data_IF_600988021383
#
_entry.id   IF_600988021383
#
_cell.length_a   1.000
_cell.length_b   1.000
_cell.length_c   1.000
_cell.angle_alpha   90.00
_cell.angle_beta   90.00
_cell.angle_gamma   90.00
#
_symmetry.space_group_name_H-M   'P 1'
#
loop_
_entity.id
_entity.type
_entity.pdbx_description
1 polymer ?
#
# COMPACT_ATOMS: atom_id res chain seq x y z
N UNK A 1 -6.22 17.23 -11.09
CA UNK A 1 -7.05 15.80 -10.33
C UNK A 1 -7.02 16.13 -9.15
N UNK A 2 -7.88 16.03 -8.04
CA UNK A 2 -7.82 16.19 -6.92
C UNK A 2 -8.12 14.16 -6.53
N UNK A 3 -6.58 14.16 -6.07
CA UNK A 3 -5.99 13.13 -5.59
C UNK A 3 -5.71 12.57 -4.32
N UNK A 4 -6.61 11.55 -3.66
CA UNK A 4 -6.17 11.29 -2.18
C UNK A 4 -5.04 9.82 -2.16
N UNK A 5 -4.01 10.19 -1.99
CA UNK A 5 -2.96 9.07 -1.29
C UNK A 5 -3.46 8.87 0.02
N UNK A 6 -3.72 7.78 -0.06
CA UNK A 6 -4.32 7.03 1.15
C UNK A 6 -3.42 6.14 2.14
N UNK A 7 -3.19 6.45 3.58
CA UNK A 7 -2.23 5.37 4.51
C UNK A 7 -0.45 5.86 3.71
N UNK A 8 -0.16 7.52 4.09
CA UNK A 8 0.97 7.45 2.99
C UNK A 8 1.17 8.34 3.91
N UNK A 9 2.51 8.34 4.87
CA UNK A 9 2.93 9.26 5.71
C UNK A 9 4.59 10.07 4.58
N UNK A 10 5.02 8.66 4.16
CA UNK A 10 5.94 9.47 3.08
C UNK A 10 5.85 10.07 2.37
N UNK A 11 4.87 10.82 1.57
CA UNK A 11 4.49 11.10 0.68
C UNK A 11 5.99 11.04 -0.92
N UNK A 12 5.67 9.91 -0.95
CA UNK A 12 6.77 9.46 -2.42
C UNK A 12 5.60 10.08 -3.47
N UNK A 13 4.29 8.86 -3.32
CA UNK A 13 3.44 9.43 -4.80
C UNK A 13 2.61 10.89 -4.48
N UNK A 14 2.46 11.63 -3.46
CA UNK A 14 1.67 12.80 -3.18
C UNK A 14 2.88 13.85 -3.97
N UNK A 15 3.77 13.65 -3.79
CA UNK A 15 5.00 14.26 -4.72
C UNK A 15 5.59 14.40 -5.70
N UNK A 16 5.34 13.35 -6.57
CA UNK A 16 5.11 13.13 -7.76
C UNK A 16 4.06 13.49 -8.88
N UNK A 17 2.84 13.21 -7.66
CA UNK A 17 1.43 13.91 -8.44
C UNK A 17 1.35 15.52 -8.05
N UNK A 18 1.96 16.26 -7.13
CA UNK A 18 1.85 17.46 -7.11
C UNK A 18 3.14 18.52 -8.23
N UNK A 19 4.36 17.52 -8.70
CA UNK A 19 4.72 17.54 -9.81
C UNK A 19 4.35 17.90 -11.25
N UNK A 20 3.15 17.11 -10.95
CA UNK A 20 2.84 17.16 -12.12
C UNK A 20 1.33 18.18 -12.13
N UNK A 21 0.91 19.31 -11.45
CA UNK A 21 0.09 19.97 -11.27
C UNK A 21 -1.08 19.44 -10.52
N UNK A 22 -1.21 18.50 -9.76
CA UNK A 22 -2.35 17.77 -9.66
C UNK A 22 -2.65 18.24 -8.25
N UNK A 23 -3.70 18.64 -7.57
CA UNK A 23 -4.39 18.74 -5.87
C UNK A 23 -4.62 17.23 -5.32
N UNK A 24 -3.02 16.82 -5.29
CA UNK A 24 -3.22 15.50 -4.10
C UNK A 24 -2.90 15.75 -2.84
N UNK A 25 -3.12 15.23 -1.81
CA UNK A 25 -3.10 15.04 -0.38
C UNK A 25 -3.00 13.55 -0.52
N UNK A 26 -2.20 13.78 0.72
CA UNK A 26 -1.58 12.42 1.47
C UNK A 26 -2.30 12.27 3.07
N UNK A 27 -2.70 10.88 3.13
CA UNK A 27 -3.22 10.79 4.50
C UNK A 27 -3.34 9.80 5.51
N UNK A 28 -2.81 9.66 6.45
CA UNK A 28 -2.00 9.21 7.45
C UNK A 28 -2.54 9.14 8.44
N UNK A 29 -2.26 8.16 10.18
CA UNK A 29 -2.59 8.48 11.04
C UNK A 29 -1.59 9.16 12.04
N UNK A 30 -0.22 9.50 11.12
CA UNK A 30 0.95 9.78 11.62
C UNK A 30 1.56 10.87 10.64
N UNK A 31 2.38 11.92 11.70
CA UNK A 31 2.80 12.77 10.84
C UNK A 31 3.80 12.44 9.68
N UNK A 32 3.68 13.45 8.82
CA UNK A 32 4.47 13.21 7.43
C UNK A 32 5.69 13.13 6.86
N UNK A 33 6.62 12.39 6.79
CA UNK A 33 8.19 12.18 6.81
C UNK A 33 8.90 13.18 5.43
N UNK A 34 7.54 13.19 4.33
CA UNK A 34 7.91 14.03 3.27
C UNK A 34 8.30 15.27 3.11
N UNK A 35 8.27 15.99 4.17
CA UNK A 35 8.74 17.24 4.44
C UNK A 35 7.55 18.16 4.10
N UNK A 36 6.23 18.16 3.80
CA UNK A 36 5.26 19.17 3.04
C UNK A 36 4.00 18.88 4.01
N UNK A 37 4.17 19.40 4.89
CA UNK A 37 2.53 19.55 5.71
C UNK A 37 1.37 19.91 5.29
N UNK A 38 1.76 21.22 4.19
CA UNK A 38 0.56 21.66 3.70
C UNK A 38 0.15 20.44 2.82
N UNK A 39 0.48 19.92 2.59
CA UNK A 39 -0.34 18.39 1.71
C UNK A 39 -0.59 16.82 2.22
N UNK A 40 -0.12 17.32 3.83
CA UNK A 40 -0.97 16.13 4.49
C UNK A 40 -1.83 16.32 5.89
N UNK A 41 -2.77 15.02 5.19
CA UNK A 41 -4.09 14.63 6.25
C UNK A 41 -3.81 14.06 7.21
N UNK A 42 -3.75 14.53 8.72
CA UNK A 42 -3.01 13.61 9.86
C UNK A 42 -4.36 12.93 10.19
N UNK A 43 -5.16 12.42 10.08
CA UNK A 43 -6.31 11.30 10.73
C UNK A 43 -6.84 9.65 9.55
N UNK A 44 -7.57 9.78 10.34
CA UNK A 44 -8.42 8.04 9.71
C UNK A 44 -8.46 8.55 8.66
N UNK A 45 -8.24 7.91 7.38
CA UNK A 45 -8.74 8.10 6.42
C UNK A 45 -10.32 7.82 5.81
N UNK A 46 -11.06 6.58 6.25
CA UNK A 46 -12.36 6.09 6.16
C UNK A 46 -13.66 7.65 6.00
N UNK A 47 -13.39 8.47 6.48
CA UNK A 47 -14.49 9.61 6.39
C UNK A 47 -14.10 9.96 5.04
N UNK A 48 -12.87 10.06 4.55
CA UNK A 48 -12.32 11.13 3.41
C UNK A 48 -12.49 10.17 1.74
N UNK A 49 -12.90 8.71 2.32
CA UNK A 49 -13.02 8.30 0.95
C UNK A 49 -14.26 8.49 -0.21
N UNK A 50 -15.24 8.72 0.20
CA UNK A 50 -15.94 9.18 -0.59
C UNK A 50 -16.21 10.66 -1.08
N UNK A 51 -15.33 11.34 -0.96
CA UNK A 51 -15.30 13.22 -1.20
C UNK A 51 -15.93 13.62 -0.37
N UNK A 52 -16.58 14.86 -1.05
CA UNK A 52 -17.68 15.57 -0.14
C UNK A 52 -17.21 15.99 1.34
N UNK A 53 -15.64 16.29 1.23
CA UNK A 53 -15.72 16.49 2.85
C UNK A 53 -14.67 17.48 3.06
N UNK A 54 -14.81 17.37 4.45
CA UNK A 54 -14.06 18.64 5.07
C UNK A 54 -12.68 17.94 5.47
N UNK A 55 -11.38 18.77 5.75
CA UNK A 55 -10.47 17.95 6.56
C UNK A 55 -9.24 19.50 6.44
N UNK A 56 -8.57 19.17 7.38
CA UNK A 56 -7.40 19.81 7.68
C UNK A 56 -6.05 19.11 7.08
N UNK A 57 -5.01 20.06 6.52
CA UNK A 57 -3.43 19.41 6.53
C UNK A 57 -3.09 20.13 7.93
N UNK A 58 -1.75 19.37 7.90
CA UNK A 58 -0.89 19.21 9.35
C UNK A 58 -0.48 20.94 9.30
N UNK A 59 -0.76 22.00 8.14
CA UNK A 59 -0.26 23.53 8.20
C UNK A 59 -1.35 24.18 8.77
N UNK A 60 -2.55 23.57 9.08
CA UNK A 60 -3.76 24.13 9.73
C UNK A 60 -4.39 24.35 9.17
N UNK A 61 -4.13 24.75 7.83
CA UNK A 61 -5.58 25.23 6.64
C UNK A 61 -6.57 24.38 6.32
N UNK A 62 -7.63 24.58 6.49
CA UNK A 62 -8.70 23.94 6.24
C UNK A 62 -9.18 23.82 4.50
N UNK A 63 -9.04 22.56 4.41
CA UNK A 63 -9.96 22.56 3.10
C UNK A 63 -11.01 22.00 2.90
N UNK A 64 -12.10 22.15 1.70
CA UNK A 64 -13.30 21.39 1.37
C UNK A 64 -13.32 20.94 0.26
N UNK A 65 -13.95 20.12 -0.37
CA UNK A 65 -14.13 18.73 -1.10
C UNK A 65 -15.35 18.71 -1.71
N UNK A 66 -16.10 19.56 -2.35
CA UNK A 66 -17.62 19.08 -2.83
C UNK A 66 -18.14 18.24 -3.84
N UNK A 67 -16.73 17.71 -3.91
CA UNK A 67 -17.38 16.38 -4.96
C UNK A 67 -16.31 15.03 -4.75
N UNK A 68 -16.92 14.36 -5.23
CA UNK A 68 -15.82 12.72 -4.81
C UNK A 68 -14.04 12.86 -5.58
N UNK A 69 -13.35 12.43 -5.09
CA UNK A 69 -12.00 11.99 -5.65
C UNK A 69 -11.84 11.87 -6.81
N UNK A 70 -11.06 12.25 -8.08
CA UNK A 70 -11.11 12.01 -9.03
C UNK A 70 -10.23 10.67 -9.07
N UNK A 71 -9.29 10.34 -8.15
CA UNK A 71 -8.25 9.38 -7.44
C UNK A 71 -8.14 8.81 -6.55
N UNK A 72 -7.92 7.59 -6.35
CA UNK A 72 -7.66 7.13 -5.02
C UNK A 72 -6.50 6.24 -5.01
N UNK A 73 -5.23 6.19 -4.65
CA UNK A 73 -4.03 5.72 -4.46
C UNK A 73 -3.83 5.67 -3.00
N UNK A 74 -3.50 3.86 -2.32
CA UNK A 74 -3.45 3.56 -1.26
C UNK A 74 -2.86 2.75 -0.77
N UNK A 75 -2.27 2.66 0.21
CA UNK A 75 -1.26 1.64 0.89
C UNK A 75 -1.81 1.01 2.33
N UNK A 76 -2.64 0.44 2.40
CA UNK A 76 -3.18 0.01 3.78
C UNK A 76 -2.38 -0.84 4.23
N UNK A 77 -2.62 -0.57 5.55
CA UNK A 77 -1.32 -1.61 6.49
C UNK A 77 -1.43 -3.10 6.04
N UNK A 78 -0.41 -3.79 5.82
CA UNK A 78 -0.61 -5.01 5.50
C UNK A 78 0.32 -5.99 6.62
N UNK A 79 0.23 -5.70 7.84
CA UNK A 79 0.85 -6.42 8.70
C UNK A 79 -0.04 -7.65 9.45
N UNK A 80 -1.21 -7.34 9.20
CA UNK A 80 -1.91 -8.52 9.32
C UNK A 80 -2.62 -9.31 8.14
N UNK A 81 -2.77 -9.08 6.61
CA UNK A 81 -2.50 -9.51 5.93
C UNK A 81 -1.60 -10.12 5.05
N UNK A 82 -0.15 -9.94 4.77
CA UNK A 82 0.79 -9.79 4.23
C UNK A 82 0.86 -11.78 4.60
N UNK A 83 1.28 -12.64 3.71
CA UNK A 83 2.09 -13.80 4.15
C UNK A 83 3.27 -13.59 5.12
N UNK A 84 4.08 -12.99 5.11
CA UNK A 84 5.17 -12.69 6.10
C UNK A 84 5.12 -13.05 7.31
N UNK A 85 3.49 -12.76 7.65
CA UNK A 85 3.36 -12.70 9.13
C UNK A 85 2.52 -14.01 9.16
N UNK A 86 2.27 -14.75 8.56
CA UNK A 86 1.43 -15.78 8.53
C UNK A 86 1.73 -16.83 10.15
N UNK A 87 2.57 -17.24 10.53
CA UNK A 87 2.84 -17.52 12.06
C UNK A 87 2.19 -16.98 13.19
N UNK A 88 0.96 -15.85 12.32
CA UNK A 88 0.59 -15.37 13.29
C UNK A 88 -0.89 -15.19 13.25
N UNK A 89 -1.59 -15.51 12.31
CA UNK A 89 -2.53 -15.56 11.70
C UNK A 89 -3.67 -16.01 12.29
N UNK A 90 -3.73 -17.06 13.10
CA UNK A 90 -4.31 -17.62 14.05
C UNK A 90 -4.56 -17.11 15.41
N UNK A 91 -3.60 -15.95 16.13
CA UNK A 91 -3.84 -14.91 17.31
C UNK A 91 -4.80 -13.74 16.99
N UNK A 92 -4.43 -13.61 15.15
CA UNK A 92 -5.07 -12.33 14.74
C UNK A 92 -6.21 -12.66 14.46
N UNK A 93 -6.63 -13.63 14.40
CA UNK A 93 -8.14 -14.32 14.06
C UNK A 93 -8.83 -13.94 15.26
N UNK A 94 -8.23 -14.50 16.24
CA UNK A 94 -8.89 -14.55 17.87
C UNK A 94 -8.80 -13.21 18.35
N UNK A 95 -8.19 -12.27 17.98
CA UNK A 95 -8.45 -11.33 18.64
C UNK A 95 -8.22 -9.64 17.81
N UNK A 96 -9.09 -10.50 16.56
CA UNK A 96 -10.04 -9.72 16.19
C UNK A 96 -8.88 -8.37 14.40
N UNK A 97 -7.64 -8.88 15.42
CA UNK A 97 -6.65 -7.12 14.48
C UNK A 97 -7.01 -8.18 12.83
N UNK A 98 -6.93 -9.62 12.30
CA UNK A 98 -7.31 -9.54 11.06
C UNK A 98 -8.62 -9.00 10.17
N UNK A 99 -9.50 -9.44 11.15
CA UNK A 99 -10.83 -9.15 10.63
C UNK A 99 -10.79 -7.63 10.40
N UNK A 100 -9.89 -6.35 11.60
CA UNK A 100 -10.10 -5.16 10.93
C UNK A 100 -9.40 -4.66 9.78
N UNK A 101 -7.56 -5.60 8.97
CA UNK A 101 -7.25 -4.98 8.60
C UNK A 101 -7.87 -5.37 7.02
N UNK A 102 -8.89 -6.74 6.90
CA UNK A 102 -9.51 -7.14 5.83
C UNK A 102 -10.42 -5.85 5.55
N UNK A 103 -11.58 -5.85 6.76
CA UNK A 103 -12.42 -4.80 6.82
C UNK A 103 -12.31 -2.99 5.83
N UNK A 104 -11.09 -2.73 6.62
CA UNK A 104 -10.41 -1.55 6.19
C UNK A 104 -10.17 -1.66 4.75
N UNK A 105 -9.30 -2.91 3.96
CA UNK A 105 -8.89 -2.68 2.62
C UNK A 105 -10.56 -2.61 2.15
N UNK A 106 -11.61 -3.52 2.46
CA UNK A 106 -12.58 -3.68 1.40
C UNK A 106 -13.19 -2.06 1.31
N UNK A 107 -13.11 -1.33 2.61
CA UNK A 107 -13.77 0.07 2.80
C UNK A 107 -13.17 0.31 1.29
N UNK A 108 -11.86 0.50 1.61
CA UNK A 108 -10.98 1.22 0.28
C UNK A 108 -11.42 1.31 -0.71
N UNK A 109 -11.56 -0.24 -0.83
CA UNK A 109 -11.56 -0.65 -2.61
C UNK A 109 -12.96 -0.66 -3.09
N UNK A 110 -13.68 -0.65 -1.78
CA UNK A 110 -15.39 -0.54 -2.65
C UNK A 110 -15.46 1.30 -1.87
N UNK A 111 -15.05 2.70 -2.64
CA UNK A 111 -15.04 3.40 -1.89
C UNK A 111 -15.61 4.44 -3.18
N UNK A 112 -16.82 5.21 -3.11
CA UNK A 112 -17.41 5.66 -4.24
C UNK A 112 -16.18 6.84 -5.09
N UNK A 113 -15.15 5.82 -6.32
CA UNK A 113 -14.00 6.62 -6.75
C UNK A 113 -14.40 5.67 -7.88
N UNK A 114 -14.28 6.30 -9.16
CA UNK A 114 -13.87 5.80 -9.98
C UNK A 114 -12.67 5.19 -10.18
N UNK A 115 -11.75 5.76 -9.93
CA UNK A 115 -9.73 5.54 -9.98
C UNK A 115 -9.84 5.19 -9.04
N UNK A 116 -9.26 3.87 -8.38
CA UNK A 116 -8.81 3.23 -7.22
C UNK A 116 -7.75 2.29 -7.52
N UNK A 117 -6.24 2.64 -6.91
CA UNK A 117 -5.03 1.97 -6.98
C UNK A 117 -5.15 1.83 -5.64
N UNK A 118 -5.30 0.50 -4.87
CA UNK A 118 -4.30 -0.20 -3.83
C UNK A 118 -3.02 -0.76 -3.88
N UNK A 119 -2.26 -0.88 -3.27
CA UNK A 119 -0.82 -1.04 -3.06
C UNK A 119 -0.36 -1.67 -2.14
N UNK A 120 -0.60 -3.42 -1.48
CA UNK A 120 -0.64 -4.84 -0.85
C UNK A 120 0.68 -5.67 -0.88
N UNK A 121 1.17 -6.09 -0.24
CA UNK A 121 2.43 -7.26 -0.46
C UNK A 121 1.43 -8.75 -0.74
N UNK A 122 2.47 -9.61 -1.37
CA UNK A 122 1.26 -10.92 -1.60
C UNK A 122 0.66 -11.03 -0.49
N UNK A 123 -0.31 -11.79 -0.03
CA UNK A 123 -1.66 -11.75 1.22
C UNK A 123 -2.22 -12.62 0.79
N UNK A 124 -3.40 -12.37 2.15
CA UNK A 124 -4.88 -13.37 1.85
C UNK A 124 -5.45 -12.78 1.28
N UNK A 125 -5.55 -11.65 0.47
CA UNK A 125 -6.56 -10.91 -0.56
C UNK A 125 -7.32 -11.38 -1.28
N UNK A 126 -6.10 -11.99 -2.49
CA UNK A 126 -6.62 -12.78 -3.28
C UNK A 126 -6.56 -14.27 -3.33
N UNK A 127 -6.49 -15.48 -2.15
CA UNK A 127 -6.71 -16.33 -2.05
C UNK A 127 -8.02 -16.92 -1.18
N UNK A 128 -8.26 -17.78 -0.85
CA UNK A 128 -9.44 -18.72 -0.36
C UNK A 128 -9.45 -18.63 1.35
N UNK A 129 -8.62 -17.65 1.51
CA UNK A 129 -8.18 -17.81 3.13
C UNK A 129 -9.59 -17.09 3.80
N UNK A 130 -9.67 -15.82 3.65
CA UNK A 130 -11.23 -14.70 3.48
C UNK A 130 -12.08 -15.37 3.64
N UNK A 131 -12.62 -16.05 2.09
CA UNK A 131 -13.98 -16.65 2.25
C UNK A 131 -14.21 -17.99 3.45
N UNK A 132 -13.04 -18.69 3.60
CA UNK A 132 -12.99 -19.78 4.49
C UNK A 132 -12.95 -19.05 5.85
N UNK A 133 -11.97 -17.62 6.59
CA UNK A 133 -12.69 -17.39 7.77
C UNK A 133 -13.08 -16.45 8.14
N UNK A 134 -13.71 -15.37 7.21
CA UNK A 134 -14.45 -14.31 7.15
C UNK A 134 -15.59 -14.25 6.19
N UNK A 135 -16.43 -15.47 5.96
CA UNK A 135 -17.40 -15.21 4.53
C UNK A 135 -17.91 -13.98 4.96
N UNK A 136 -18.58 -13.17 5.75
CA UNK A 136 -19.27 -12.39 6.04
C UNK A 136 -18.71 -10.92 5.41
N UNK A 137 -16.86 -11.07 5.14
CA UNK A 137 -16.26 -9.99 4.96
C UNK A 137 -15.92 -10.97 3.18
N UNK A 138 -16.30 -11.62 3.12
CA UNK A 138 -15.90 -11.84 1.70
C UNK A 138 -17.44 -11.29 1.03
N UNK A 139 -18.36 -12.18 1.52
CA UNK A 139 -19.75 -12.04 1.08
C UNK A 139 -19.94 -10.04 0.50
N UNK A 140 -19.47 -9.61 1.55
CA UNK A 140 -19.63 -7.60 1.98
C UNK A 140 -18.85 -6.80 0.94
N UNK A 141 -17.71 -7.54 0.75
CA UNK A 141 -17.13 -6.75 -0.03
C UNK A 141 -16.08 -7.81 -1.51
N UNK A 142 -16.84 -8.99 -2.15
CA UNK A 142 -16.84 -9.69 -2.58
C UNK A 142 -15.30 -10.39 -2.85
N UNK A 143 -14.92 -10.84 -2.10
CA UNK A 143 -13.43 -11.65 -1.81
C UNK A 143 -13.47 -12.81 -1.90
N UNK A 144 -12.22 -13.82 -2.62
CA UNK A 144 -10.61 -13.14 -2.71
C UNK A 144 -11.19 -12.25 -4.04
N UNK A 145 -10.26 -11.41 -3.85
CA UNK A 145 -9.73 -10.17 -5.10
C UNK A 145 -8.58 -10.45 -5.43
N UNK A 146 -8.40 -10.78 -6.97
CA UNK A 146 -6.94 -11.43 -7.31
C UNK A 146 -6.27 -9.81 -7.82
N UNK A 147 -5.13 -10.05 -7.58
CA UNK A 147 -4.38 -8.40 -8.13
C UNK A 147 -4.39 -8.70 -9.57
N UNK A 148 -4.66 -7.02 -9.96
CA UNK A 148 -4.75 -6.65 -11.41
C UNK A 148 -3.20 -6.88 -12.01
N UNK A 149 -2.22 -6.48 -11.25
CA UNK A 149 -0.82 -6.65 -11.30
C UNK A 149 0.12 -6.77 -10.13
N UNK A 150 0.97 -7.68 -10.32
CA UNK A 150 2.09 -8.41 -9.44
C UNK A 150 3.54 -7.38 -10.01
N UNK A 151 4.09 -6.27 -9.07
CA UNK A 151 5.08 -5.21 -9.62
C UNK A 151 6.33 -6.22 -8.73
N UNK A 152 7.22 -5.98 -8.57
CA UNK A 152 8.87 -5.15 -8.52
C UNK A 152 9.45 -4.01 -8.36
N UNK A 153 10.01 -3.45 -7.55
CA UNK A 153 10.95 -2.11 -7.21
C UNK A 153 11.84 -2.41 -8.63
N UNK A 154 12.13 -3.38 -9.03
CA UNK A 154 13.53 -3.34 -9.76
C UNK A 154 12.94 -3.12 -11.23
N UNK A 155 11.64 -3.66 -11.42
CA UNK A 155 10.47 -2.51 -12.96
C UNK A 155 11.05 -1.47 -13.05
N UNK A 156 11.09 -0.63 -11.94
CA UNK A 156 10.97 0.71 -12.35
C UNK A 156 12.06 1.89 -11.81
N UNK A 157 13.62 0.58 -11.95
CA UNK A 157 15.12 1.35 -11.70
C UNK A 157 15.25 1.08 -10.06
N UNK A 158 14.64 0.72 -9.28
CA UNK A 158 14.71 0.71 -8.23
C UNK A 158 15.77 -0.68 -7.97
N UNK A 159 17.01 -0.95 -7.51
CA UNK A 159 17.87 -2.17 -7.57
C UNK A 159 17.08 -2.94 -6.22
N UNK A 160 15.95 -3.44 -5.93
CA UNK A 160 14.95 -4.00 -5.27
C UNK A 160 14.28 -4.95 -5.71
N UNK A 161 14.43 -6.09 -4.64
CA UNK A 161 12.87 -7.03 -5.17
C UNK A 161 12.04 -7.28 -3.84
N UNK A 162 11.01 -7.06 -3.82
CA UNK A 162 9.25 -6.77 -3.26
C UNK A 162 8.42 -7.12 -3.94
N UNK A 163 8.13 -8.44 -3.75
CA UNK A 163 6.79 -8.96 -4.61
C UNK A 163 5.44 -7.82 -4.05
N UNK A 164 4.65 -6.81 -4.53
CA UNK A 164 3.89 -6.08 -4.56
C UNK A 164 2.54 -6.25 -4.98
N UNK A 165 1.36 -6.44 -4.87
CA UNK A 165 0.44 -6.76 -5.59
C UNK A 165 -0.58 -5.28 -5.73
N UNK A 166 -0.90 -4.85 -6.37
CA UNK A 166 -1.44 -3.97 -7.18
C UNK A 166 -3.64 -4.24 -7.74
N UNK A 167 -4.19 -3.75 -6.75
CA UNK A 167 -5.63 -3.52 -7.14
C UNK A 167 -5.92 -2.23 -7.41
N UNK A 168 -6.62 -2.47 -9.17
CA UNK A 168 -6.66 -1.57 -9.87
C UNK A 168 -8.28 -1.18 -10.35
N UNK A 169 -9.09 -0.43 -9.89
CA UNK A 169 -10.51 -0.21 -10.57
C UNK A 169 -10.38 1.49 -11.54
N UNK A 170 -10.56 0.96 -12.80
CA UNK A 170 -10.84 2.41 -13.50
C UNK A 170 -9.25 2.69 -14.14
N UNK A 171 -8.29 1.99 -13.85
CA UNK A 171 -6.84 2.57 -14.19
C UNK A 171 -6.06 1.53 -14.97
N UNK A 172 -5.12 1.84 -15.53
CA UNK A 172 -4.45 1.68 -16.44
C UNK A 172 -3.46 -0.01 -15.67
N UNK A 173 -2.57 -1.08 -15.88
CA UNK A 173 -1.32 -1.36 -15.32
C UNK A 173 -0.20 -0.45 -15.47
N UNK A 174 0.82 -0.37 -14.47
CA UNK A 174 2.25 0.23 -14.79
C UNK A 174 2.88 -0.60 -16.13
N UNK A 175 3.38 -0.16 -16.86
CA UNK A 175 4.41 -0.26 -17.60
C UNK A 175 5.73 -0.71 -17.17
N UNK A 176 6.46 -1.47 -16.56
CA UNK A 176 7.55 -1.80 -16.65
C UNK A 176 8.73 -1.42 -17.62
N UNK A 177 9.27 -0.39 -17.16
CA UNK A 177 10.95 -0.02 -17.49
C UNK A 177 11.98 -0.84 -18.00
N UNK A 178 12.49 -1.50 -16.74
CA UNK A 178 13.14 -2.60 -16.74
C UNK A 178 12.52 -4.14 -17.17
N UNK A 179 12.88 -5.40 -18.23
CA UNK A 179 12.01 -6.25 -18.43
C UNK A 179 12.81 -7.53 -17.81
N UNK A 180 13.86 -7.25 -17.46
CA UNK A 180 14.63 -8.34 -17.15
C UNK A 180 15.32 -8.06 -15.53
N UNK A 181 14.94 -8.87 -14.72
CA UNK A 181 15.31 -8.79 -13.21
C UNK A 181 17.12 -8.79 -13.16
N UNK A 182 17.71 -7.12 -12.92
CA UNK A 182 18.89 -7.42 -12.59
C UNK A 182 19.62 -8.02 -11.92
N UNK A 183 20.91 -8.09 -11.52
CA UNK A 183 21.79 -9.10 -10.22
C UNK A 183 21.32 -8.09 -9.33
N UNK A 184 20.93 -9.28 -7.81
CA UNK A 184 20.51 -8.20 -6.81
C UNK A 184 20.89 -9.08 -5.64
N UNK A 185 21.25 -8.57 -4.82
CA UNK A 185 21.73 -8.87 -3.41
C UNK A 185 20.88 -9.70 -2.75
N UNK A 186 21.30 -11.09 -2.69
CA UNK A 186 20.59 -12.06 -1.84
C UNK A 186 21.67 -12.38 -0.50
N UNK A 187 20.04 -12.71 0.79
CA UNK A 187 20.83 -13.52 1.63
C UNK A 187 20.05 -14.75 1.91
N UNK A 188 21.20 -15.99 1.82
CA UNK A 188 20.45 -17.41 1.76
C UNK A 188 21.10 -17.74 3.14
N UNK A 189 20.16 -19.01 3.53
CA UNK A 189 20.19 -19.22 5.20
C UNK A 189 19.40 -20.54 4.75
N UNK A 190 19.86 -21.78 5.96
CA UNK A 190 18.84 -23.16 6.13
C UNK A 190 18.52 -22.56 7.30
N UNK A 191 16.85 -22.83 6.74
CA UNK A 191 15.81 -23.19 7.73
C UNK A 191 15.92 -24.03 8.83
N UNK A 192 16.45 -23.84 10.51
CA UNK A 192 16.42 -24.60 11.34
C UNK A 192 15.60 -25.88 11.81
N UNK A 193 14.08 -25.40 11.17
CA UNK A 193 13.10 -26.38 11.49
C UNK A 193 13.12 -27.28 10.76
N UNK A 194 13.44 -26.64 9.14
CA UNK A 194 12.71 -27.61 7.82
C UNK A 194 14.05 -28.62 7.46
N UNK A 195 15.51 -27.69 7.55
CA UNK A 195 16.58 -28.26 6.72
C UNK A 195 16.89 -27.69 5.26
N UNK A 196 15.53 -26.24 4.82
CA UNK A 196 16.19 -26.26 3.63
C UNK A 196 16.31 -24.78 3.88
N UNK A 197 17.40 -25.18 2.57
CA UNK A 197 18.12 -23.72 2.04
C UNK A 197 16.79 -22.60 1.58
N UNK A 198 17.28 -21.43 2.58
CA UNK A 198 16.37 -20.38 2.03
C UNK A 198 16.99 -19.13 1.68
N UNK A 199 16.17 -18.15 0.22
CA UNK A 199 16.66 -17.17 0.20
C UNK A 199 15.64 -15.82 0.26
N UNK A 200 16.55 -14.75 1.03
CA UNK A 200 15.17 -13.20 0.65
C UNK A 200 16.46 -12.68 0.16
N UNK A 201 15.73 -11.26 -0.45
CA UNK A 201 16.71 -9.59 -0.97
C UNK A 201 17.21 -9.83 0.46
N UNK A 202 18.78 -8.97 0.59
CA UNK A 202 19.66 -8.60 1.49
C UNK A 202 19.18 -7.54 2.21
N UNK A 203 18.77 -6.66 1.57
CA UNK A 203 18.17 -4.99 1.95
C UNK A 203 17.03 -5.49 3.15
N UNK A 204 16.02 -7.15 2.95
CA UNK A 204 14.90 -7.62 3.82
C UNK A 204 15.44 -7.73 4.86
N UNK A 205 16.94 -8.94 4.86
CA UNK A 205 17.44 -9.39 6.01
C UNK A 205 18.27 -8.26 6.88
N UNK A 206 18.96 -7.48 6.10
CA UNK A 206 19.55 -6.32 7.25
C UNK A 206 18.48 -5.44 7.79
N UNK A 207 17.46 -5.02 7.68
CA UNK A 207 16.32 -4.51 8.21
C UNK A 207 16.06 -5.48 9.46
N UNK A 208 16.20 -6.63 9.44
CA UNK A 208 15.76 -7.27 10.76
C UNK A 208 16.54 -6.99 12.15
N UNK A 209 18.25 -6.29 11.80
CA UNK A 209 18.85 -5.66 12.79
C UNK A 209 18.68 -4.54 12.99
N UNK A 210 17.34 -4.09 12.41
CA UNK A 210 16.89 -2.73 13.23
C UNK A 210 15.89 -3.12 14.09
N UNK A 211 15.99 -1.50 14.80
CA UNK A 211 14.66 -2.00 16.46
C UNK A 211 13.65 -1.81 15.07
N UNK A 212 11.88 -2.25 16.37
CA UNK A 212 11.17 -2.86 15.65
C UNK A 212 10.45 -1.59 14.59
N UNK A 213 10.42 -0.39 15.04
CA UNK A 213 9.60 0.95 14.31
C UNK A 213 10.79 1.28 13.24
N UNK A 214 12.03 1.45 13.56
CA UNK A 214 12.80 1.37 11.92
C UNK A 214 12.48 0.48 11.37
N UNK A 215 12.61 -0.50 11.45
CA UNK A 215 12.50 -1.80 10.78
C UNK A 215 11.20 -1.51 9.93
N UNK A 216 10.00 -1.43 10.43
CA UNK A 216 8.56 -1.20 10.03
C UNK A 216 8.34 -0.28 8.76
N UNK A 217 8.90 0.90 9.42
CA UNK A 217 9.23 1.77 8.33
C UNK A 217 9.89 1.43 7.10
N UNK A 218 11.27 1.50 7.00
CA UNK A 218 12.36 0.99 5.88
C UNK A 218 11.21 -0.14 4.82
N UNK A 219 10.26 -1.19 5.63
CA UNK A 219 9.97 -2.25 5.08
C UNK A 219 8.34 -1.70 4.32
N UNK A 220 7.67 -0.96 5.05
CA UNK A 220 6.68 -0.45 4.68
C UNK A 220 7.21 0.97 3.59
N UNK A 221 7.96 1.43 2.96
CA UNK A 221 8.30 2.98 1.89
C UNK A 221 7.95 2.58 0.78
N UNK A 222 7.55 3.02 -0.14
CA UNK A 222 7.49 2.97 -1.58
C UNK A 222 8.58 3.60 -2.11
N UNK A 223 8.92 2.66 -2.66
CA UNK A 223 10.15 2.90 -3.62
C UNK A 223 9.85 4.01 -4.77
N UNK A 224 11.00 5.09 -4.75
CA UNK A 224 10.73 5.75 -5.92
C UNK A 224 10.34 6.05 -7.34
N UNK A 225 10.93 4.63 -7.96
CA UNK A 225 10.65 4.08 -9.21
C UNK A 225 9.07 4.06 -9.36
N UNK A 226 8.72 3.12 -8.28
CA UNK A 226 7.03 3.06 -7.92
C UNK A 226 6.18 4.21 -8.18
N UNK A 227 6.44 4.98 -7.50
CA UNK A 227 5.77 6.33 -6.92
C UNK A 227 6.03 6.98 -8.48
N UNK A 228 6.88 7.50 -8.96
CA UNK A 228 7.07 7.52 -10.43
C UNK A 228 6.44 7.11 -10.99
N UNK A 229 6.65 6.04 -11.46
CA UNK A 229 5.68 5.16 -12.48
C UNK A 229 4.25 5.26 -12.33
N UNK A 230 3.40 4.76 -10.87
CA UNK A 230 1.87 5.83 -10.46
C UNK A 230 1.42 7.05 -11.41
N UNK A 231 2.55 8.08 -10.79
CA UNK A 231 2.14 9.26 -11.07
C UNK A 231 2.07 9.72 -12.85
N UNK A 232 3.33 8.94 -13.43
CA UNK A 232 3.35 9.52 -14.72
C UNK A 232 1.92 8.46 -15.61
N UNK A 233 1.87 7.54 -15.40
CA UNK A 233 0.39 6.20 -15.67
C UNK A 233 -0.63 7.02 -15.66
N UNK A 234 -0.79 7.41 -14.02
CA UNK A 234 -2.07 7.39 -13.64
C UNK A 234 -2.48 9.38 -13.79
N UNK A 235 -1.59 10.11 -13.52
CA UNK A 235 -1.93 11.39 -13.27
C UNK A 235 -1.92 12.21 -14.86
N UNK A 236 -2.17 11.38 -15.87
CA UNK A 236 -1.80 11.84 -17.45
C UNK A 236 -3.82 12.10 -17.88
#
# INVERSE_FOLDING_TARGET
>A
MNVLVACEESQAVTKELRALGHEAYSCDIIECSGGHPEWHIMQDVLPLLDGHCHFKTCDNLEHYLDKKWDMIIAFPPCTHLAVSGAAWFEKKREDGRQRQGIDFFGKIMNADCEKIAIENPVGIISGDYIPKWFPDLADRYGFPKKPTQIIQPWMFGDNFSKSTCLWLKGLKSLTAKVKEQPELEWFDWIDGKTGKKKRQPKWFADAWKLPPEERAKVRSKTFPGIAKAMSETWGK
#
